data_IF_584328999512
#
_entry.id   IF_584328999512
#
_cell.length_a   1.000
_cell.length_b   1.000
_cell.length_c   1.000
_cell.angle_alpha   90.00
_cell.angle_beta   90.00
_cell.angle_gamma   90.00
#
_symmetry.space_group_name_H-M   'P 1'
#
loop_
_entity.id
_entity.type
_entity.pdbx_description
1 polymer ?
#
# COMPACT_ATOMS: atom_id res chain seq x y z
N UNK A 1 6.74 -8.23 -16.29
CA UNK A 1 7.56 -8.46 -14.99
C UNK A 1 6.35 -7.86 -13.70
N UNK A 2 6.45 -6.38 -13.98
CA UNK A 2 5.70 -6.05 -12.33
C UNK A 2 4.50 -6.32 -12.49
N UNK A 3 3.81 -6.68 -13.29
CA UNK A 3 2.10 -7.29 -13.53
C UNK A 3 2.25 -8.57 -12.84
N UNK A 4 3.07 -9.40 -13.35
CA UNK A 4 3.24 -11.10 -12.87
C UNK A 4 3.39 -11.22 -11.18
N UNK A 5 4.19 -10.33 -10.81
CA UNK A 5 4.15 -10.35 -9.52
C UNK A 5 3.28 -9.49 -8.38
N UNK A 6 2.64 -8.87 -8.93
CA UNK A 6 1.38 -7.90 -8.12
C UNK A 6 0.25 -9.02 -8.06
N UNK A 7 -0.21 -9.91 -9.61
CA UNK A 7 -0.89 -10.77 -9.37
C UNK A 7 -1.24 -11.70 -8.27
N UNK A 8 -0.29 -12.59 -8.09
CA UNK A 8 -0.46 -13.45 -7.25
C UNK A 8 -0.26 -13.21 -5.89
N UNK A 9 0.46 -11.89 -5.53
CA UNK A 9 0.38 -10.79 -4.19
C UNK A 9 -1.25 -10.56 -3.92
N UNK A 10 -1.58 -10.05 -5.02
CA UNK A 10 -2.83 -9.42 -4.72
C UNK A 10 -3.68 -10.80 -4.25
N UNK A 11 -3.95 -11.84 -4.87
CA UNK A 11 -4.38 -12.76 -4.70
C UNK A 11 -4.32 -13.53 -3.64
N UNK A 12 -3.16 -13.78 -2.92
CA UNK A 12 -2.88 -13.88 -1.33
C UNK A 12 -3.33 -12.59 0.00
N UNK A 13 -3.45 -11.89 -0.76
CA UNK A 13 -3.74 -10.95 0.49
C UNK A 13 -5.69 -10.78 0.11
N UNK A 14 -6.27 -10.80 -0.76
CA UNK A 14 -7.73 -11.25 -1.28
C UNK A 14 -7.57 -12.02 -0.27
N UNK A 15 -7.71 -13.72 -0.83
CA UNK A 15 -7.79 -14.48 0.35
C UNK A 15 -7.28 -14.49 1.84
N UNK A 16 -6.48 -13.59 2.34
CA UNK A 16 -6.83 -13.55 4.01
C UNK A 16 -8.19 -12.34 4.06
N UNK A 17 -8.00 -11.73 3.71
CA UNK A 17 -9.10 -10.74 3.56
C UNK A 17 -10.72 -11.35 3.60
N UNK A 18 -10.54 -12.57 3.14
CA UNK A 18 -12.01 -13.44 2.74
C UNK A 18 -12.42 -14.15 4.41
N UNK A 19 -10.69 -14.57 4.98
CA UNK A 19 -10.82 -15.15 6.37
C UNK A 19 -11.73 -13.83 7.42
N UNK A 20 -12.95 -14.66 8.35
CA UNK A 20 -13.51 -13.76 9.22
C UNK A 20 -12.90 -14.06 10.07
N UNK A 21 -11.84 -13.10 11.07
CA UNK A 21 -11.10 -13.24 12.01
C UNK A 21 -11.36 -13.28 13.00
N UNK A 22 -12.56 -12.62 14.05
CA UNK A 22 -13.76 -12.83 14.56
C UNK A 22 -14.33 -14.41 15.00
N UNK A 23 -14.41 -15.19 13.70
CA UNK A 23 -14.92 -16.52 13.77
C UNK A 23 -13.33 -17.69 14.52
N UNK A 24 -12.41 -17.19 14.24
CA UNK A 24 -11.20 -17.94 14.65
C UNK A 24 -11.13 -17.73 15.90
N UNK A 25 -10.00 -19.03 16.83
CA UNK A 25 -9.76 -18.83 18.00
C UNK A 25 -8.36 -18.24 18.03
N UNK A 26 -7.94 -17.36 18.81
CA UNK A 26 -7.13 -16.54 19.21
C UNK A 26 -5.41 -16.89 18.76
N UNK A 27 -4.93 -18.22 19.08
CA UNK A 27 -3.84 -18.19 18.30
C UNK A 27 -3.78 -18.42 16.35
N UNK A 28 -4.99 -18.71 15.56
CA UNK A 28 -5.02 -18.65 14.73
C UNK A 28 -5.42 -17.24 13.64
N UNK A 29 -5.99 -16.79 14.87
CA UNK A 29 -6.36 -15.24 14.64
C UNK A 29 -4.83 -14.30 14.29
N UNK A 30 -3.67 -14.48 15.27
CA UNK A 30 -2.35 -14.02 15.21
C UNK A 30 -1.79 -14.42 13.92
N UNK A 31 -2.09 -16.00 14.12
CA UNK A 31 -1.64 -16.76 12.17
C UNK A 31 -1.59 -15.76 11.45
N UNK A 32 -3.05 -15.97 11.22
CA UNK A 32 -3.64 -15.25 9.98
C UNK A 32 -2.98 -13.39 10.26
N UNK A 33 -3.26 -12.60 11.00
CA UNK A 33 -2.69 -11.30 11.09
C UNK A 33 -1.13 -11.30 11.03
N UNK A 34 -0.26 -12.33 11.54
CA UNK A 34 1.15 -12.16 11.16
C UNK A 34 1.55 -12.88 9.50
N UNK A 35 0.33 -13.40 9.28
CA UNK A 35 0.30 -13.82 7.37
C UNK A 35 0.00 -12.44 6.59
N UNK A 36 -0.70 -11.39 7.11
CA UNK A 36 -1.11 -10.48 6.46
C UNK A 36 0.07 -9.53 6.25
N UNK A 37 0.20 -9.12 6.96
CA UNK A 37 1.21 -8.12 8.06
C UNK A 37 2.48 -8.47 7.19
N UNK A 38 2.74 -9.67 6.76
CA UNK A 38 4.12 -10.67 6.46
C UNK A 38 3.56 -10.25 4.74
N UNK A 39 3.03 -10.50 4.09
CA UNK A 39 2.42 -10.07 2.79
C UNK A 39 2.52 -8.96 2.53
N UNK A 40 1.57 -7.72 3.30
CA UNK A 40 2.19 -6.35 3.04
C UNK A 40 3.63 -5.68 3.03
N UNK A 41 4.27 -6.50 3.83
CA UNK A 41 5.85 -6.51 4.02
C UNK A 41 6.31 -6.59 2.45
N UNK A 42 5.94 -7.85 1.76
CA UNK A 42 7.07 -8.69 0.97
C UNK A 42 6.16 -7.69 0.08
N UNK A 43 5.28 -7.26 -0.32
CA UNK A 43 5.11 -6.26 -1.10
C UNK A 43 5.47 -4.42 -1.82
N UNK A 44 5.52 -4.92 -0.38
CA UNK A 44 6.65 -3.35 -0.25
C UNK A 44 7.91 -3.42 -0.62
N UNK A 45 8.66 -4.82 -0.21
CA UNK A 45 9.95 -5.05 -0.52
C UNK A 45 10.06 -5.06 -1.88
N UNK A 46 8.91 -5.95 -3.00
CA UNK A 46 8.81 -6.11 -4.24
C UNK A 46 8.79 -5.08 -5.10
N UNK A 47 7.97 -4.26 -4.49
CA UNK A 47 8.10 -2.81 -5.14
C UNK A 47 9.06 -2.00 -5.25
N UNK A 48 9.70 -2.02 -4.00
CA UNK A 48 11.23 -1.14 -3.93
C UNK A 48 12.22 -1.72 -4.69
N UNK A 49 12.29 -3.05 -4.86
CA UNK A 49 13.02 -4.06 -5.98
C UNK A 49 12.79 -3.41 -7.16
N UNK A 50 11.05 -3.48 -8.00
CA UNK A 50 11.06 -3.26 -9.34
C UNK A 50 11.49 -2.04 -9.79
N UNK A 51 11.67 -0.80 -8.26
CA UNK A 51 11.60 0.63 -8.98
C UNK A 51 13.13 0.93 -8.90
N UNK A 52 13.57 0.42 -8.06
CA UNK A 52 15.16 0.12 -8.11
C UNK A 52 15.52 -0.29 -9.75
N UNK A 53 15.46 -1.36 -10.33
CA UNK A 53 15.55 -2.01 -11.03
C UNK A 53 15.06 -1.20 -12.85
N UNK A 54 14.36 -0.92 -12.60
CA UNK A 54 13.79 0.71 -13.28
C UNK A 54 14.70 2.04 -13.55
N UNK A 55 14.95 2.42 -12.44
CA UNK A 55 16.06 3.53 -12.35
C UNK A 55 17.04 3.20 -12.89
N UNK A 56 17.88 1.33 -12.30
CA UNK A 56 18.87 1.35 -12.74
C UNK A 56 19.04 0.90 -14.62
N UNK A 57 17.78 0.95 -14.74
CA UNK A 57 17.86 0.65 -16.44
C UNK A 57 17.84 1.95 -17.16
N UNK A 58 17.35 3.05 -16.94
CA UNK A 58 17.12 4.56 -16.90
C UNK A 58 15.81 4.52 -17.83
N UNK A 59 15.17 3.93 -17.28
CA UNK A 59 13.93 3.46 -17.53
C UNK A 59 12.91 4.14 -16.63
N UNK A 60 12.97 5.73 -16.51
CA UNK A 60 11.78 6.32 -15.31
C UNK A 60 10.67 6.32 -17.15
N UNK A 61 10.06 5.50 -17.19
CA UNK A 61 8.83 6.10 -17.94
C UNK A 61 8.05 6.85 -16.96
N UNK A 62 7.05 7.91 -17.71
CA UNK A 62 6.73 8.91 -17.08
C UNK A 62 5.07 8.44 -17.59
N UNK A 63 4.06 8.22 -17.08
CA UNK A 63 2.49 7.85 -17.70
C UNK A 63 2.01 9.45 -18.00
N UNK A 64 2.02 10.31 -18.72
CA UNK A 64 1.30 11.35 -18.69
C UNK A 64 -0.65 10.78 -19.21
N UNK A 65 -1.03 10.68 -17.81
CA UNK A 65 -2.45 11.13 -18.07
C UNK A 65 -2.87 12.25 -17.46
N UNK A 66 -4.64 12.69 -17.47
CA UNK A 66 -5.67 13.05 -17.62
C UNK A 66 -5.38 12.55 -15.75
N UNK A 67 -5.58 14.01 -14.47
CA UNK A 67 -5.63 13.73 -13.75
C UNK A 67 -6.31 14.85 -12.61
N UNK A 68 -6.97 14.47 -11.62
CA UNK A 68 -7.34 15.72 -10.78
C UNK A 68 -6.47 15.89 -9.63
N UNK A 69 -5.88 17.17 -9.85
CA UNK A 69 -4.81 17.49 -9.37
C UNK A 69 -5.10 17.94 -7.61
N UNK A 70 -6.39 18.71 -7.84
CA UNK A 70 -7.22 19.21 -6.28
C UNK A 70 -7.47 17.60 -5.42
N UNK A 71 -7.96 16.72 -6.41
CA UNK A 71 -8.51 15.44 -5.72
C UNK A 71 -7.27 15.06 -4.98
N UNK A 72 -6.18 14.69 -5.87
CA UNK A 72 -4.97 13.72 -5.64
C UNK A 72 -4.55 14.65 -4.21
N UNK A 73 -4.59 16.13 -4.15
CA UNK A 73 -3.77 17.05 -3.20
C UNK A 73 -4.85 16.43 -1.57
N UNK A 74 -5.87 16.62 -1.90
CA UNK A 74 -7.01 16.25 -0.71
C UNK A 74 -6.92 15.00 -0.24
N UNK A 75 -6.84 13.58 -1.14
CA UNK A 75 -6.68 12.56 -0.74
C UNK A 75 -4.85 12.24 0.02
N UNK A 76 -4.09 13.71 -0.10
CA UNK A 76 -3.08 13.35 0.29
C UNK A 76 -3.27 13.91 2.06
N UNK A 77 -3.99 15.12 2.22
CA UNK A 77 -4.40 15.87 2.93
C UNK A 77 -4.83 14.79 4.09
N UNK A 78 -5.80 14.17 3.52
CA UNK A 78 -7.10 13.15 4.49
C UNK A 78 -5.67 12.34 5.03
N UNK A 79 -4.54 11.97 4.07
CA UNK A 79 -4.34 10.66 4.52
C UNK A 79 -3.49 11.33 5.81
N UNK A 80 -2.77 12.45 6.20
CA UNK A 80 -1.57 12.79 7.01
C UNK A 80 -2.42 13.97 8.10
N UNK A 81 -3.63 14.26 8.06
CA UNK A 81 -4.96 15.25 8.70
C UNK A 81 -4.52 14.76 10.20
N UNK A 82 -4.59 13.42 10.69
CA UNK A 82 -4.42 12.58 11.80
C UNK A 82 -3.23 13.04 12.80
N UNK A 83 -2.66 12.44 11.87
CA UNK A 83 -0.95 13.05 12.00
C UNK A 83 -1.03 14.50 12.28
N UNK A 84 -1.22 15.05 11.49
CA UNK A 84 -0.88 16.39 11.98
C UNK A 84 -1.75 17.23 13.23
N UNK A 85 -2.85 16.48 13.26
CA UNK A 85 -3.87 17.15 14.53
C UNK A 85 -2.97 16.45 15.75
N UNK A 86 -2.61 15.54 15.76
CA UNK A 86 -1.70 14.64 16.81
C UNK A 86 -0.71 15.44 17.22
N UNK A 87 0.05 15.93 16.39
CA UNK A 87 1.45 16.76 16.54
C UNK A 87 0.66 18.71 16.91
N UNK A 88 -0.31 18.98 16.76
CA UNK A 88 -0.70 20.08 16.99
C UNK A 88 -0.14 21.06 15.71
N UNK A 89 0.16 20.44 14.58
CA UNK A 89 0.30 21.40 13.28
C UNK A 89 -0.47 21.57 12.32
N UNK A 90 -0.70 23.01 11.88
CA UNK A 90 -1.84 23.26 11.10
C UNK A 90 -1.40 22.50 9.64
N UNK A 91 -2.30 21.70 9.15
CA UNK A 91 -1.48 21.34 7.18
C UNK A 91 -3.35 21.55 6.58
N UNK A 92 -3.38 22.43 5.90
CA UNK A 92 -4.15 23.05 5.15
C UNK A 92 -3.54 23.09 3.43
N UNK A 93 -4.58 22.78 2.62
CA UNK A 93 -4.45 22.92 0.39
C UNK A 93 -5.11 24.62 0.48
N UNK A 94 -3.99 25.43 0.02
CA UNK A 94 -4.08 26.81 -0.36
C UNK A 94 -5.07 26.16 -1.70
#
# INVERSE_FOLDING_TARGET
>A
MSHEIRTPMNGILGYLSLIPLQRLEEADRQNVQQATDSSLHLRQVVNETLDFFCRQAGEISYQTVPFDLDQTCRQVLDTLKPLAEQKGIPLRLD
#
